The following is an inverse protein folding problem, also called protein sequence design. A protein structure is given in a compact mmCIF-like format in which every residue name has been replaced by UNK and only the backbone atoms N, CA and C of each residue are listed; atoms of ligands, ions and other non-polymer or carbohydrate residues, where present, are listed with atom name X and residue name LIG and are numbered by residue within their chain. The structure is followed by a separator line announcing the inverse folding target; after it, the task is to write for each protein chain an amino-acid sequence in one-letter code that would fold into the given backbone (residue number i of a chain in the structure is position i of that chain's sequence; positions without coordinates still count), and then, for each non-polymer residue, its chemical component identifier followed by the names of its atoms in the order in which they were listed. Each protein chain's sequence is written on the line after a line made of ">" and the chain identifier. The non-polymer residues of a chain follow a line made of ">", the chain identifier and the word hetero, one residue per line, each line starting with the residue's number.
data_IF_925316876412
#
_entry.id   IF_925316876412
#
_cell.length_a   1.000
_cell.length_b   1.000
_cell.length_c   1.000
_cell.angle_alpha   90.00
_cell.angle_beta   90.00
_cell.angle_gamma   90.00
#
_symmetry.space_group_name_H-M   'P 1'
#
loop_
_entity.id
_entity.type
_entity.pdbx_description
1 polymer ?
#
# COMPACT_ATOMS: atom_id res chain seq x y z
N UNK A 1 61.97 0.56 -17.75
CA UNK A 1 62.79 1.32 -18.95
C UNK A 1 61.81 1.13 -20.09
N UNK A 2 61.28 2.29 -20.86
CA UNK A 2 60.40 2.98 -21.68
C UNK A 2 60.98 2.12 -22.79
N UNK A 3 60.61 1.05 -23.53
CA UNK A 3 60.43 0.43 -25.15
C UNK A 3 60.22 2.04 -25.89
N UNK A 4 61.22 2.49 -27.13
CA UNK A 4 60.42 3.59 -27.97
C UNK A 4 59.93 2.26 -29.12
N UNK A 5 58.78 2.07 -29.37
CA UNK A 5 58.44 1.25 -30.30
C UNK A 5 57.95 1.71 -31.87
N UNK A 6 58.26 3.04 -31.90
CA UNK A 6 58.15 3.69 -32.69
C UNK A 6 59.41 3.49 -33.85
N UNK A 7 60.18 3.75 -32.79
CA UNK A 7 61.99 3.61 -33.12
C UNK A 7 62.18 1.90 -33.58
N UNK A 8 61.54 1.14 -32.79
CA UNK A 8 61.49 -0.25 -33.00
C UNK A 8 60.94 -0.59 -34.18
N UNK A 9 59.70 0.00 -34.59
CA UNK A 9 59.17 -0.15 -35.98
C UNK A 9 60.06 0.24 -37.11
N UNK A 10 60.54 1.52 -37.06
CA UNK A 10 61.25 2.00 -37.77
C UNK A 10 62.48 1.08 -38.08
N UNK A 11 63.19 0.51 -37.26
CA UNK A 11 64.12 -0.07 -37.03
C UNK A 11 64.01 -1.35 -37.93
N UNK A 12 63.09 -2.21 -38.23
CA UNK A 12 62.60 -3.32 -38.24
C UNK A 12 62.04 -3.04 -39.84
N UNK A 13 61.24 -1.77 -40.59
CA UNK A 13 60.89 -1.70 -41.69
C UNK A 13 62.41 -1.56 -42.56
N UNK A 14 63.48 -0.65 -41.74
CA UNK A 14 64.68 -0.66 -42.61
C UNK A 14 65.19 -2.03 -42.44
N UNK A 15 65.44 -2.66 -41.90
CA UNK A 15 66.22 -4.21 -41.98
C UNK A 15 65.66 -5.09 -42.84
N UNK A 16 64.19 -4.93 -43.15
CA UNK A 16 63.27 -5.61 -43.85
C UNK A 16 62.76 -4.60 -45.58
N UNK A 17 63.56 -4.15 -45.31
CA UNK A 17 63.81 -2.53 -47.02
C UNK A 17 65.17 -2.68 -47.50
N UNK A 18 65.83 -2.70 -46.79
CA UNK A 18 67.40 -1.90 -46.91
C UNK A 18 67.85 -3.78 -47.54
N UNK A 19 68.40 -3.46 -49.15
CA UNK A 19 68.82 -4.51 -49.45
C UNK A 19 70.41 -4.89 -48.85
N UNK A 20 71.13 -4.09 -48.26
CA UNK A 20 72.19 -4.81 -47.65
C UNK A 20 72.11 -6.01 -46.34
N UNK A 21 70.89 -5.99 -45.99
CA UNK A 21 69.98 -6.57 -44.88
C UNK A 21 69.24 -7.67 -45.36
N UNK A 22 68.99 -7.32 -46.78
CA UNK A 22 67.51 -8.42 -46.68
C UNK A 22 68.43 -9.66 -47.30
N UNK A 23 69.64 -9.73 -47.22
CA UNK A 23 70.28 -11.11 -47.69
C UNK A 23 70.51 -11.81 -46.81
N UNK A 24 70.16 -11.49 -45.69
CA UNK A 24 70.82 -12.06 -44.48
C UNK A 24 69.60 -12.87 -43.54
N UNK A 25 69.46 -13.90 -43.48
CA UNK A 25 67.91 -14.89 -43.42
C UNK A 25 68.05 -14.29 -41.18
N UNK A 26 69.14 -14.42 -41.34
CA UNK A 26 69.15 -14.39 -39.72
C UNK A 26 68.77 -12.55 -39.40
N UNK A 27 68.83 -11.67 -39.92
CA UNK A 27 68.73 -10.29 -40.01
C UNK A 27 66.97 -10.27 -39.77
N UNK A 28 66.21 -11.07 -41.39
CA UNK A 28 65.39 -11.27 -41.81
C UNK A 28 63.97 -11.77 -40.63
N UNK A 29 64.98 -13.04 -40.09
CA UNK A 29 63.90 -13.61 -39.11
C UNK A 29 64.04 -12.52 -37.42
N UNK A 30 64.71 -12.20 -37.27
CA UNK A 30 64.86 -11.22 -36.55
C UNK A 30 63.86 -10.18 -36.10
N UNK A 31 63.92 -9.39 -37.41
CA UNK A 31 62.99 -8.03 -37.62
C UNK A 31 61.75 -8.79 -37.74
N UNK A 32 61.13 -9.93 -38.15
CA UNK A 32 60.13 -10.79 -38.02
C UNK A 32 59.62 -11.09 -36.83
N UNK A 33 60.43 -11.35 -35.59
CA UNK A 33 60.27 -11.76 -34.61
C UNK A 33 59.36 -10.58 -33.59
N UNK A 34 61.00 -9.39 -34.20
CA UNK A 34 60.36 -8.30 -32.97
C UNK A 34 59.16 -7.23 -33.86
N UNK A 35 59.01 -7.61 -35.31
CA UNK A 35 57.49 -7.43 -35.15
C UNK A 35 56.41 -7.89 -34.73
N UNK A 36 56.38 -9.22 -34.37
CA UNK A 36 55.52 -10.21 -33.87
C UNK A 36 55.56 -9.72 -31.92
N UNK A 37 56.65 -9.25 -31.89
CA UNK A 37 56.46 -9.18 -30.18
C UNK A 37 55.99 -7.75 -29.90
N UNK A 38 55.98 -6.61 -31.16
CA UNK A 38 55.14 -5.09 -31.05
C UNK A 38 53.99 -5.43 -31.40
N UNK A 39 53.32 -6.27 -32.34
CA UNK A 39 51.91 -6.65 -32.29
C UNK A 39 51.40 -7.32 -30.94
N UNK A 40 51.76 -8.29 -30.42
CA UNK A 40 51.84 -9.20 -29.03
C UNK A 40 51.59 -7.93 -27.81
N UNK A 41 52.61 -7.06 -28.02
CA UNK A 41 52.50 -6.41 -27.02
C UNK A 41 51.29 -5.08 -27.01
N UNK A 42 50.90 -4.50 -28.46
CA UNK A 42 50.41 -3.65 -28.29
C UNK A 42 48.81 -4.42 -28.20
N UNK A 43 48.48 -5.34 -28.50
CA UNK A 43 47.27 -6.71 -27.85
C UNK A 43 47.20 -7.04 -26.55
N UNK A 44 47.99 -6.80 -26.03
CA UNK A 44 48.25 -6.98 -24.32
C UNK A 44 48.22 -5.69 -23.26
N UNK A 45 48.28 -4.65 -24.36
CA UNK A 45 48.39 -2.76 -23.53
C UNK A 45 46.28 -2.40 -23.94
N UNK A 46 46.08 -3.11 -25.17
CA UNK A 46 44.66 -3.95 -24.97
C UNK A 46 43.89 -3.86 -24.09
N UNK A 47 44.27 -5.22 -23.57
CA UNK A 47 43.95 -6.37 -22.73
C UNK A 47 43.96 -5.80 -21.44
N UNK A 48 45.17 -4.95 -20.86
CA UNK A 48 44.80 -4.24 -20.11
C UNK A 48 43.80 -2.86 -19.52
N UNK A 49 43.96 -2.40 -20.67
CA UNK A 49 42.71 -0.90 -20.71
C UNK A 49 41.38 -1.77 -20.17
N UNK A 50 41.19 -2.89 -21.51
CA UNK A 50 39.95 -3.62 -20.77
C UNK A 50 39.64 -4.13 -19.66
N UNK A 51 40.78 -4.24 -18.70
CA UNK A 51 40.50 -4.90 -17.58
C UNK A 51 40.56 -3.85 -16.59
N UNK A 52 41.05 -2.59 -16.72
CA UNK A 52 40.52 -1.42 -15.72
C UNK A 52 39.42 -0.67 -16.07
N UNK A 53 39.00 -0.72 -17.72
CA UNK A 53 37.31 -0.32 -17.44
C UNK A 53 36.21 -1.17 -17.16
N UNK A 54 36.93 -2.65 -16.85
CA UNK A 54 36.05 -3.73 -16.29
C UNK A 54 36.04 -3.53 -14.63
N UNK A 55 36.71 -3.47 -14.20
CA UNK A 55 37.23 -2.40 -12.67
C UNK A 55 36.76 -1.45 -12.22
N UNK A 56 36.35 -0.56 -13.42
CA UNK A 56 35.44 1.06 -13.22
C UNK A 56 34.09 0.68 -13.24
N UNK A 57 33.90 -0.07 -13.95
CA UNK A 57 32.20 -0.55 -14.29
C UNK A 57 31.94 -1.62 -12.78
N UNK A 58 32.11 -2.46 -12.53
CA UNK A 58 32.27 -3.13 -11.33
C UNK A 58 31.69 -2.54 -9.97
N UNK A 59 33.11 -1.67 -9.68
CA UNK A 59 32.93 -0.52 -8.79
C UNK A 59 31.89 0.09 -8.99
N UNK A 60 31.79 0.68 -9.80
CA UNK A 60 30.29 1.32 -10.27
C UNK A 60 29.29 0.90 -10.01
N UNK A 61 28.81 -0.34 -10.39
CA UNK A 61 27.71 -1.37 -10.33
C UNK A 61 27.50 -1.52 -8.86
N UNK A 62 29.16 -1.76 -8.32
CA UNK A 62 28.72 -2.07 -6.35
C UNK A 62 28.63 -0.91 -5.82
N UNK A 63 28.94 0.38 -6.07
CA UNK A 63 28.13 1.55 -5.47
C UNK A 63 26.98 1.71 -5.90
N UNK A 64 26.54 1.64 -7.14
CA UNK A 64 24.97 1.86 -7.19
C UNK A 64 24.10 0.79 -6.37
N UNK A 65 24.62 -0.40 -6.40
CA UNK A 65 23.75 -1.49 -5.36
C UNK A 65 23.62 -1.44 -4.34
N UNK A 66 24.84 -0.53 -3.31
CA UNK A 66 25.30 -0.15 -2.02
C UNK A 66 24.00 0.69 -1.61
N UNK A 67 24.01 2.20 -2.96
CA UNK A 67 23.20 2.59 -2.78
C UNK A 67 21.60 2.55 -2.64
N UNK A 68 21.81 1.52 -3.11
CA UNK A 68 19.77 1.25 -3.29
C UNK A 68 19.52 0.28 -2.09
N UNK A 69 20.21 -0.56 -1.59
CA UNK A 69 20.52 -0.98 -0.74
C UNK A 69 20.32 -0.15 0.78
N UNK A 70 20.40 0.67 0.79
CA UNK A 70 20.85 1.95 1.64
C UNK A 70 19.71 2.93 1.83
N UNK A 71 18.82 3.03 0.29
CA UNK A 71 17.14 3.26 0.27
C UNK A 71 16.82 2.69 0.62
N UNK A 72 16.50 0.78 0.59
CA UNK A 72 15.22 0.13 0.68
C UNK A 72 15.68 -0.13 2.26
N UNK A 73 16.36 0.45 2.90
CA UNK A 73 16.96 -0.30 4.11
C UNK A 73 16.25 1.20 5.19
N UNK A 74 15.89 2.65 4.34
CA UNK A 74 15.74 3.72 5.45
C UNK A 74 14.05 3.64 5.03
N UNK A 75 13.70 3.22 3.41
CA UNK A 75 12.07 3.15 3.38
C UNK A 75 11.84 2.19 4.40
N UNK A 76 12.20 0.56 4.34
CA UNK A 76 11.85 0.04 5.21
C UNK A 76 11.43 0.52 6.83
N UNK A 77 12.82 1.16 7.01
CA UNK A 77 12.79 1.65 8.19
C UNK A 77 11.83 2.23 8.74
N UNK A 78 11.37 3.48 7.93
CA UNK A 78 10.30 4.43 7.83
C UNK A 78 8.88 3.93 7.84
N UNK A 79 8.85 2.95 7.27
CA UNK A 79 7.42 2.44 7.18
C UNK A 79 7.16 1.24 8.14
N UNK A 80 8.13 0.65 8.78
CA UNK A 80 8.11 0.15 10.48
C UNK A 80 7.43 0.78 11.36
N UNK A 81 8.12 2.59 11.51
CA UNK A 81 7.44 3.54 11.79
C UNK A 81 5.63 3.64 11.43
N UNK A 82 5.97 3.64 10.44
CA UNK A 82 4.47 3.87 10.26
C UNK A 82 3.51 3.11 10.52
N UNK A 83 3.77 1.75 10.20
CA UNK A 83 2.72 0.69 10.78
C UNK A 83 2.47 0.71 12.44
N UNK A 84 3.86 0.59 13.40
CA UNK A 84 3.60 0.73 14.67
C UNK A 84 2.43 2.31 14.53
N UNK A 85 2.63 3.41 14.41
CA UNK A 85 1.76 4.58 14.63
C UNK A 85 0.58 4.05 14.25
N UNK A 86 0.29 3.74 13.37
CA UNK A 86 -1.02 3.16 12.34
C UNK A 86 -1.56 2.14 13.59
N UNK A 87 -0.90 1.60 14.15
CA UNK A 87 -1.27 0.48 14.93
C UNK A 87 -1.92 0.75 16.01
N UNK A 88 -1.16 1.67 17.37
CA UNK A 88 -1.40 2.03 18.14
C UNK A 88 -2.57 3.11 17.93
N UNK A 89 -2.59 3.40 16.92
CA UNK A 89 -3.95 4.97 16.54
C UNK A 89 -5.24 3.97 16.51
N UNK A 90 -4.83 2.71 15.55
CA UNK A 90 -6.36 1.83 15.62
C UNK A 90 -6.58 1.37 16.80
N UNK A 91 -5.23 0.67 18.14
CA UNK A 91 -5.71 0.21 19.12
C UNK A 91 -6.49 1.02 19.94
N UNK A 92 -6.01 2.45 19.55
CA UNK A 92 -7.07 3.69 20.64
C UNK A 92 -7.97 3.79 20.34
N UNK A 93 -8.55 3.80 19.12
CA UNK A 93 -9.76 3.95 18.37
C UNK A 93 -10.64 2.74 18.96
N UNK A 94 -10.08 1.63 19.32
CA UNK A 94 -10.88 0.42 19.35
C UNK A 94 -11.03 0.44 21.06
N UNK A 95 -10.15 0.67 22.04
CA UNK A 95 -9.93 1.40 23.42
C UNK A 95 -11.57 1.97 23.80
N UNK A 96 -11.16 3.76 23.01
CA UNK A 96 -12.25 4.37 23.10
C UNK A 96 -13.73 3.65 22.92
N UNK A 97 -14.11 3.06 21.19
CA UNK A 97 -14.97 2.37 21.20
C UNK A 97 -15.50 1.12 22.17
N UNK A 98 -14.66 0.92 22.93
CA UNK A 98 -14.85 -0.38 24.18
C UNK A 98 -15.29 0.14 25.07
N UNK A 99 -14.56 1.37 25.54
CA UNK A 99 -15.29 1.92 26.61
C UNK A 99 -16.72 2.85 26.87
N UNK A 100 -16.79 3.38 25.58
CA UNK A 100 -18.17 3.92 24.97
C UNK A 100 -19.18 3.11 25.04
N UNK A 101 -18.57 1.73 24.23
CA UNK A 101 -19.83 0.74 24.47
C UNK A 101 -19.92 -0.01 26.00
N UNK A 102 -19.39 0.17 26.64
CA UNK A 102 -19.20 -0.34 28.15
C UNK A 102 -20.05 0.27 28.63
N UNK A 103 -20.07 2.16 28.45
CA UNK A 103 -20.79 2.74 29.62
C UNK A 103 -22.06 2.98 28.95
N UNK A 104 -21.98 2.71 27.50
CA UNK A 104 -23.36 2.55 27.23
C UNK A 104 -24.21 1.80 28.06
N UNK A 105 -23.98 0.52 27.68
CA UNK A 105 -24.13 -0.63 28.67
C UNK A 105 -24.70 -0.38 29.93
N UNK A 106 -23.71 0.12 30.65
CA UNK A 106 -24.24 0.90 31.86
C UNK A 106 -25.08 1.32 32.33
N UNK A 107 -25.58 2.57 31.16
CA UNK A 107 -26.45 3.54 31.29
C UNK A 107 -28.18 3.19 30.76
N UNK A 108 -27.33 1.53 29.98
CA UNK A 108 -29.05 0.99 29.57
C UNK A 108 -29.65 0.79 31.06
N UNK A 109 -29.13 0.25 32.00
CA UNK A 109 -29.84 0.32 33.41
C UNK A 109 -30.83 -0.90 33.20
N UNK A 110 -31.60 -1.80 33.96
CA UNK A 110 -32.42 -2.32 34.44
C UNK A 110 -34.09 -2.07 33.87
N UNK A 111 -34.22 -2.27 32.74
CA UNK A 111 -35.84 -1.99 32.08
C UNK A 111 -35.48 -0.77 30.74
N UNK A 112 -34.11 -0.58 30.39
CA UNK A 112 -34.14 0.80 29.23
C UNK A 112 -35.01 -0.38 27.89
N UNK A 113 -35.00 -1.62 27.83
CA UNK A 113 -35.45 -2.49 26.43
C UNK A 113 -36.91 -2.17 26.76
N UNK A 114 -37.30 -2.36 27.95
CA UNK A 114 -38.59 -2.14 28.40
C UNK A 114 -39.23 -0.75 27.99
N UNK A 115 -38.34 0.13 28.34
CA UNK A 115 -38.76 1.51 28.08
C UNK A 115 -39.03 1.94 27.16
N UNK A 116 -38.15 1.54 25.91
CA UNK A 116 -37.76 1.89 24.81
C UNK A 116 -38.28 1.13 23.72
N UNK A 117 -38.68 -0.19 23.94
CA UNK A 117 -40.52 -0.64 23.50
C UNK A 117 -41.59 -0.37 23.81
N UNK A 118 -41.77 0.57 24.94
CA UNK A 118 -42.85 1.16 25.22
C UNK A 118 -42.92 2.64 24.41
N UNK A 119 -41.65 3.32 24.12
CA UNK A 119 -41.58 4.22 23.37
C UNK A 119 -41.93 4.54 21.76
N UNK A 120 -41.19 3.10 21.99
CA UNK A 120 -41.65 2.64 20.24
C UNK A 120 -43.34 2.59 19.84
N UNK A 121 -43.44 1.94 20.65
CA UNK A 121 -44.73 1.64 21.10
C UNK A 121 -46.30 2.72 21.00
N UNK A 122 -45.46 3.78 21.66
CA UNK A 122 -46.34 5.37 21.45
C UNK A 122 -45.83 6.33 20.81
N UNK A 123 -44.86 5.92 20.52
CA UNK A 123 -44.28 6.61 18.82
C UNK A 123 -45.22 6.26 17.70
N UNK A 124 -45.61 4.92 17.36
CA UNK A 124 -45.98 4.12 16.08
C UNK A 124 -47.65 4.96 16.44
N UNK A 125 -48.34 4.87 17.93
CA UNK A 125 -49.83 4.84 18.50
C UNK A 125 -49.87 6.40 18.04
N UNK A 126 -49.23 7.20 18.09
CA UNK A 126 -49.00 8.57 18.06
C UNK A 126 -49.02 8.94 16.66
N UNK A 127 -48.01 8.21 15.57
CA UNK A 127 -47.69 8.45 14.17
C UNK A 127 -49.26 8.13 13.59
N UNK A 128 -50.00 7.27 13.80
CA UNK A 128 -51.38 6.37 13.31
C UNK A 128 -52.43 7.40 13.23
N UNK A 129 -51.90 7.79 14.86
CA UNK A 129 -53.51 8.88 15.07
C UNK A 129 -53.09 9.82 14.61
N UNK A 130 -52.15 10.36 14.04
CA UNK A 130 -51.60 11.51 13.24
C UNK A 130 -52.31 11.78 11.64
N UNK A 131 -52.14 10.56 11.32
CA UNK A 131 -51.84 10.02 9.88
C UNK A 131 -52.75 8.99 9.04
N UNK A 132 -53.19 8.23 10.36
CA UNK A 132 -53.94 6.81 9.37
C UNK A 132 -54.78 7.30 10.25
N UNK A 133 -55.77 7.35 11.30
CA UNK A 133 -56.74 7.38 11.99
C UNK A 133 -57.84 8.19 11.07
N UNK A 134 -58.90 7.63 10.38
CA UNK A 134 -59.81 7.86 10.00
C UNK A 134 -60.90 8.16 11.06
N UNK A 135 -62.04 8.66 10.51
CA UNK A 135 -63.41 9.00 11.26
C UNK A 135 -63.91 7.90 12.02
N UNK A 136 -64.12 6.82 11.12
CA UNK A 136 -64.41 5.38 11.60
C UNK A 136 -63.96 4.81 12.73
N UNK A 137 -62.65 4.47 12.65
CA UNK A 137 -61.24 4.53 13.69
C UNK A 137 -61.78 4.91 15.02
N UNK A 138 -61.83 6.71 14.95
CA UNK A 138 -62.34 7.69 15.92
C UNK A 138 -63.18 7.32 16.41
N UNK A 139 -64.49 7.04 15.68
CA UNK A 139 -65.53 6.84 16.52
C UNK A 139 -65.54 5.33 17.07
N UNK A 140 -64.41 4.46 16.65
CA UNK A 140 -64.49 3.26 17.50
C UNK A 140 -63.66 3.05 18.66
N UNK A 141 -62.45 4.04 19.13
CA UNK A 141 -61.61 4.79 19.60
C UNK A 141 -63.53 5.20 20.77
N UNK A 142 -63.66 6.22 20.29
CA UNK A 142 -64.60 7.11 21.38
C UNK A 142 -65.33 5.99 22.02
N UNK A 143 -65.94 5.14 20.87
CA UNK A 143 -67.52 4.65 21.92
C UNK A 143 -66.97 2.99 22.75
N UNK A 144 -64.94 3.05 22.62
CA UNK A 144 -64.94 1.60 23.35
C UNK A 144 -65.03 1.26 24.42
N UNK A 145 -65.85 2.24 25.40
CA UNK A 145 -65.80 2.04 26.84
C UNK A 145 -67.67 2.07 26.98
N UNK A 146 -68.57 2.54 26.07
CA UNK A 146 -69.83 2.84 26.08
C UNK A 146 -70.30 4.47 25.55
N UNK A 147 -71.72 4.43 25.52
CA UNK A 147 -71.95 5.46 24.65
C UNK A 147 -71.59 6.30 25.68
N UNK A 148 -71.19 7.29 24.66
CA UNK A 148 -70.96 8.68 25.48
C UNK A 148 -69.52 8.87 26.36
N UNK A 149 -68.66 7.94 26.47
CA UNK A 149 -68.03 7.93 27.35
C UNK A 149 -66.55 7.78 26.47
N UNK A 150 -65.53 8.78 26.70
CA UNK A 150 -64.74 8.76 26.31
C UNK A 150 -63.44 8.06 26.84
N UNK A 151 -62.86 6.80 26.38
CA UNK A 151 -61.67 6.44 26.94
C UNK A 151 -60.28 6.87 27.30
N UNK A 152 -59.56 6.79 28.26
CA UNK A 152 -58.72 7.54 29.12
C UNK A 152 -57.72 6.23 29.65
N UNK A 153 -56.53 7.12 30.19
CA UNK A 153 -55.48 5.99 30.32
C UNK A 153 -54.64 4.60 29.75
N UNK A 154 -54.69 3.82 30.30
CA UNK A 154 -54.44 2.41 29.89
C UNK A 154 -55.98 2.25 28.74
N UNK A 155 -56.64 2.07 28.71
CA UNK A 155 -58.19 1.97 28.36
C UNK A 155 -57.88 2.64 26.83
N UNK A 156 -57.36 3.99 26.96
CA UNK A 156 -57.47 5.08 25.64
C UNK A 156 -56.38 4.27 24.63
N UNK A 157 -54.95 3.61 25.19
CA UNK A 157 -54.42 2.82 24.79
C UNK A 157 -54.48 1.60 24.14
N UNK A 158 -55.48 0.80 25.02
CA UNK A 158 -56.05 -0.51 24.65
C UNK A 158 -57.12 -0.33 23.02
N UNK A 159 -57.67 0.69 23.43
CA UNK A 159 -58.65 0.82 22.09
C UNK A 159 -58.30 1.41 20.70
N UNK A 160 -56.91 2.45 20.99
CA UNK A 160 -55.92 2.33 20.38
C UNK A 160 -55.37 1.23 19.19
N UNK A 161 -54.61 0.22 20.82
CA UNK A 161 -54.10 -0.70 19.63
C UNK A 161 -54.51 -1.82 18.82
N UNK A 162 -56.26 -1.60 19.42
CA UNK A 162 -57.02 -2.83 19.04
C UNK A 162 -57.87 -2.24 17.43
N UNK A 163 -57.92 -0.65 17.44
CA UNK A 163 -58.08 -0.29 16.35
C UNK A 163 -57.19 -0.41 15.04
N UNK A 164 -55.89 0.04 15.86
CA UNK A 164 -54.72 -0.57 14.71
C UNK A 164 -54.88 -1.90 14.07
N UNK A 165 -54.84 -2.55 15.20
CA UNK A 165 -54.86 -3.92 14.70
C UNK A 165 -55.92 -4.49 13.96
N UNK A 166 -56.80 -4.08 14.05
CA UNK A 166 -58.36 -4.34 13.06
C UNK A 166 -58.16 -3.34 11.73
N UNK A 167 -57.66 -2.45 11.77
CA UNK A 167 -57.27 -1.76 9.73
C UNK A 167 -56.01 -2.71 9.34
N UNK A 168 -54.69 -3.26 9.89
CA UNK A 168 -54.13 -3.75 9.53
C UNK A 168 -54.83 -5.26 9.09
N UNK A 169 -55.68 -5.45 9.56
CA UNK A 169 -56.52 -7.17 9.51
C UNK A 169 -57.73 -6.67 8.27
N UNK A 170 -57.65 -5.67 7.94
CA UNK A 170 -58.84 -5.64 6.95
C UNK A 170 -58.09 -4.92 5.90
N UNK A 171 -57.06 -4.59 5.34
CA UNK A 171 -56.03 -4.09 3.94
C UNK A 171 -55.05 -5.53 3.60
#
# INVERSE_FOLDING_TARGET
>A
MTIDKAKLKELVESVTTDRRFCADEHHHELATGVSALLAEIERLERFEDWFVRLGQVEQSLADSYKAERDQLKAENSRLRTDIESWRLTVEAERNINRVTGDELERLKGPGFDAELAALRKDALRYRWLRDGCGVVEYKAIAGSIGPGMLPSGDKLQAAIDAAMAKEASHG
#
